data_IF_682492187509
#
_entry.id   IF_682492187509
#
_cell.length_a   1.000
_cell.length_b   1.000
_cell.length_c   1.000
_cell.angle_alpha   90.00
_cell.angle_beta   90.00
_cell.angle_gamma   90.00
#
_symmetry.space_group_name_H-M   'P 1'
#
loop_
_entity.id
_entity.type
_entity.pdbx_description
1 polymer ?
#
# COMPACT_ATOMS: atom_id res chain seq x y z
N UNK A 1 18.71 51.00 25.59
CA UNK A 1 18.95 49.55 25.42
C UNK A 1 17.96 48.74 25.03
N UNK A 2 18.20 47.72 24.30
CA UNK A 2 17.33 46.52 23.99
C UNK A 2 15.47 46.45 24.36
N UNK A 3 14.62 46.79 23.36
CA UNK A 3 13.67 46.58 23.27
C UNK A 3 13.66 45.11 23.12
N UNK A 4 13.15 44.01 24.00
CA UNK A 4 12.70 42.65 23.37
C UNK A 4 11.42 42.26 24.11
N UNK A 5 11.04 42.54 23.22
CA UNK A 5 9.33 41.91 22.76
C UNK A 5 9.44 39.92 23.26
N UNK A 6 8.81 39.53 24.13
CA UNK A 6 8.93 37.81 24.51
C UNK A 6 7.45 37.35 24.15
N UNK A 7 7.05 37.70 22.92
CA UNK A 7 5.96 36.81 22.23
C UNK A 7 5.88 35.52 22.08
N UNK A 8 5.17 35.43 23.40
CA UNK A 8 5.25 33.70 23.62
C UNK A 8 4.27 32.59 22.56
N UNK A 9 5.10 31.99 21.99
CA UNK A 9 4.56 31.25 21.07
C UNK A 9 3.74 29.95 21.71
N UNK A 10 2.71 30.16 21.33
CA UNK A 10 1.42 29.00 21.96
C UNK A 10 1.26 27.56 20.36
N UNK A 11 2.15 26.86 21.52
CA UNK A 11 1.92 25.66 20.31
C UNK A 11 0.56 25.20 20.31
N UNK A 12 -0.28 25.42 19.29
CA UNK A 12 -1.49 24.45 18.95
C UNK A 12 -1.41 23.34 18.90
N UNK A 13 -1.94 22.15 19.76
CA UNK A 13 -1.75 20.69 19.69
C UNK A 13 -3.00 20.55 18.12
N UNK A 14 -2.12 19.85 17.47
CA UNK A 14 -2.98 19.09 16.42
C UNK A 14 -3.52 18.36 16.93
N UNK A 15 -4.50 18.28 17.56
CA UNK A 15 -5.45 17.23 17.71
C UNK A 15 -5.96 16.60 16.72
N UNK A 16 -5.26 15.12 15.89
CA UNK A 16 -6.05 14.46 14.57
C UNK A 16 -7.29 13.81 15.26
N UNK A 17 -8.27 14.16 15.19
CA UNK A 17 -9.63 13.82 15.56
C UNK A 17 -9.68 12.62 14.55
N UNK A 18 -9.49 11.47 15.25
CA UNK A 18 -9.56 9.79 14.45
C UNK A 18 -11.45 10.20 13.84
N UNK A 19 -12.41 10.17 13.25
CA UNK A 19 -13.23 10.13 12.75
C UNK A 19 -13.26 8.38 13.23
N UNK A 20 -14.27 8.29 13.85
CA UNK A 20 -14.37 7.11 14.13
C UNK A 20 -15.39 6.83 13.37
N UNK A 21 -15.47 5.88 11.94
CA UNK A 21 -16.37 5.89 11.16
C UNK A 21 -17.61 4.67 11.50
N UNK A 22 -18.58 5.42 11.69
CA UNK A 22 -19.60 4.64 12.07
C UNK A 22 -19.79 3.78 11.20
N UNK A 23 -19.41 2.46 11.41
CA UNK A 23 -19.60 0.96 10.72
C UNK A 23 -21.00 1.27 10.75
N UNK A 24 -22.02 1.07 9.21
CA UNK A 24 -23.44 1.19 9.37
C UNK A 24 -23.60 -0.56 9.32
N UNK A 25 -24.10 -1.09 10.05
CA UNK A 25 -24.67 -2.98 10.00
C UNK A 25 -25.81 -2.82 9.14
N UNK A 26 -26.00 -4.01 8.70
CA UNK A 26 -27.43 -3.84 7.95
C UNK A 26 -27.89 -5.25 8.17
N UNK A 27 -29.16 -5.34 8.70
CA UNK A 27 -29.45 -6.83 9.09
C UNK A 27 -29.37 -7.64 7.93
N UNK A 28 -29.58 -9.12 7.70
CA UNK A 28 -29.52 -9.80 6.21
C UNK A 28 -30.19 -11.21 7.07
N UNK A 29 -30.90 -11.77 5.94
CA UNK A 29 -31.57 -13.08 6.60
C UNK A 29 -30.81 -14.09 5.74
N UNK A 30 -30.36 -15.01 6.64
CA UNK A 30 -29.32 -16.13 5.98
C UNK A 30 -30.23 -17.25 5.76
N UNK A 31 -30.40 -17.46 5.11
CA UNK A 31 -31.44 -19.26 4.90
C UNK A 31 -30.16 -20.27 4.88
N UNK A 32 -30.22 -21.37 6.02
CA UNK A 32 -29.48 -22.61 6.11
C UNK A 32 -30.50 -23.93 4.80
N UNK A 33 -29.59 -24.23 3.65
CA UNK A 33 -30.13 -24.87 2.85
C UNK A 33 -29.69 -26.48 2.70
N UNK A 34 -29.42 -26.83 4.63
CA UNK A 34 -28.68 -28.13 4.71
C UNK A 34 -30.56 -28.66 4.95
N UNK A 35 -30.72 -30.12 4.34
CA UNK A 35 -31.72 -30.73 4.30
C UNK A 35 -32.87 -30.70 3.70
N UNK A 36 -34.34 -31.51 3.68
CA UNK A 36 -35.33 -30.94 3.28
C UNK A 36 -35.98 -29.68 3.64
N UNK A 37 -36.66 -29.31 2.42
CA UNK A 37 -37.87 -27.81 2.96
C UNK A 37 -38.78 -28.42 3.79
N UNK A 38 -39.00 -27.20 5.14
CA UNK A 38 -38.93 -25.88 4.72
C UNK A 38 -37.75 -25.23 5.58
N UNK A 39 -36.61 -24.87 4.63
CA UNK A 39 -35.58 -24.39 5.24
C UNK A 39 -35.51 -23.27 6.46
N UNK A 40 -34.55 -23.75 7.46
CA UNK A 40 -34.04 -22.72 8.78
C UNK A 40 -33.64 -21.03 8.04
N UNK A 41 -34.08 -20.17 9.24
CA UNK A 41 -33.83 -19.01 8.79
C UNK A 41 -33.47 -17.84 9.77
N UNK A 42 -32.28 -17.27 9.55
CA UNK A 42 -31.38 -16.29 10.76
C UNK A 42 -31.30 -15.19 10.89
N UNK A 43 -31.91 -13.76 11.25
CA UNK A 43 -30.90 -12.82 11.03
C UNK A 43 -29.89 -12.43 11.78
N UNK A 44 -28.88 -11.93 10.72
CA UNK A 44 -27.56 -11.56 11.36
C UNK A 44 -27.48 -10.44 10.68
N UNK A 45 -26.79 -9.49 11.90
CA UNK A 45 -25.86 -8.01 11.55
C UNK A 45 -24.71 -8.32 11.03
N UNK A 46 -24.74 -7.81 9.75
CA UNK A 46 -23.14 -7.85 9.15
C UNK A 46 -22.76 -6.22 8.98
N UNK A 47 -21.85 -6.12 9.38
CA UNK A 47 -21.35 -4.49 8.96
C UNK A 47 -21.03 -4.44 7.49
N UNK A 48 -21.30 -3.50 7.00
CA UNK A 48 -21.49 -3.09 5.97
C UNK A 48 -20.03 -2.09 5.64
N UNK A 49 -19.15 -2.66 5.04
CA UNK A 49 -17.89 -2.34 4.63
C UNK A 49 -18.07 -1.60 2.84
N UNK A 50 -17.58 0.05 2.89
CA UNK A 50 -17.48 0.40 1.16
C UNK A 50 -16.24 -0.48 0.58
N UNK A 51 -17.10 -0.89 -0.70
CA UNK A 51 -16.49 -1.14 -1.84
C UNK A 51 -14.78 -0.46 -1.93
N UNK A 52 -15.25 0.63 -2.08
CA UNK A 52 -13.76 1.66 -2.41
C UNK A 52 -12.95 1.69 -1.24
N UNK A 53 -13.27 1.00 0.29
CA UNK A 53 -12.05 1.40 1.63
C UNK A 53 -11.24 -0.31 1.47
N UNK A 54 -12.20 -1.40 0.43
CA UNK A 54 -10.85 -2.41 0.79
C UNK A 54 -10.21 -2.45 -0.81
N UNK A 55 -10.13 -1.61 -1.62
CA UNK A 55 -8.93 -1.08 -2.56
C UNK A 55 -7.61 -1.07 -1.95
N UNK A 56 -7.89 -0.10 -0.41
CA UNK A 56 -6.91 0.61 0.23
C UNK A 56 -6.31 -0.56 1.32
N UNK A 57 -7.11 -1.74 1.41
CA UNK A 57 -6.20 -2.76 2.35
C UNK A 57 -5.45 -3.69 1.24
N UNK A 58 -4.71 -2.91 0.54
CA UNK A 58 -3.23 -3.15 0.17
C UNK A 58 -2.68 -5.04 -0.65
N UNK A 59 -3.75 -5.46 -0.86
CA UNK A 59 -3.58 -6.99 -1.45
C UNK A 59 -2.46 -6.98 -2.97
N UNK A 60 -0.92 -6.46 -2.53
CA UNK A 60 -0.47 -6.32 -3.29
C UNK A 60 -0.39 -7.48 -4.68
N UNK A 61 -0.84 -7.30 -5.52
CA UNK A 61 -1.47 -8.55 -6.50
C UNK A 61 0.23 -8.67 -7.41
N UNK A 62 0.31 -9.77 -7.49
CA UNK A 62 2.02 -10.43 -7.46
C UNK A 62 1.87 -11.37 -8.62
N UNK A 63 2.31 -11.41 -9.78
CA UNK A 63 2.65 -12.30 -10.91
C UNK A 63 3.60 -13.19 -10.61
N UNK A 64 3.01 -14.15 -10.97
CA UNK A 64 4.49 -15.77 -11.58
C UNK A 64 5.24 -15.13 -12.90
N UNK A 65 6.75 -15.22 -12.88
CA UNK A 65 7.71 -15.01 -14.12
C UNK A 65 8.59 -15.51 -13.47
N UNK A 66 8.91 -16.22 -15.05
CA UNK A 66 10.12 -17.16 -15.03
C UNK A 66 11.10 -15.88 -14.86
N UNK A 67 12.30 -16.40 -14.36
CA UNK A 67 13.62 -15.54 -14.49
C UNK A 67 14.79 -16.57 -14.60
N UNK A 68 15.77 -15.85 -15.27
CA UNK A 68 16.90 -16.48 -15.46
C UNK A 68 17.84 -16.40 -13.82
N UNK A 69 18.19 -18.17 -13.04
CA UNK A 69 19.09 -17.68 -12.09
C UNK A 69 20.12 -17.39 -12.04
N UNK A 70 21.31 -17.84 -13.30
CA UNK A 70 22.71 -18.01 -13.35
C UNK A 70 22.50 -17.84 -14.71
N UNK A 71 23.39 -16.89 -15.45
CA UNK A 71 24.19 -16.46 -16.85
C UNK A 71 25.14 -17.00 -17.30
N UNK A 72 25.64 -18.58 -16.36
CA UNK A 72 26.87 -19.01 -16.27
C UNK A 72 26.57 -20.36 -17.63
N UNK A 73 27.95 -20.52 -17.96
CA UNK A 73 28.02 -21.81 -19.04
C UNK A 73 27.17 -21.29 -20.64
N UNK A 74 27.42 -22.65 -21.00
CA UNK A 74 26.59 -22.78 -22.44
C UNK A 74 25.09 -22.52 -22.47
N UNK A 75 24.56 -22.04 -23.19
CA UNK A 75 22.88 -22.10 -23.54
C UNK A 75 22.63 -23.45 -23.75
N UNK A 76 21.66 -23.67 -23.21
CA UNK A 76 20.11 -23.27 -22.54
C UNK A 76 20.28 -22.92 -20.79
N UNK A 77 20.49 -21.66 -20.35
CA UNK A 77 20.40 -21.11 -18.66
C UNK A 77 19.69 -21.45 -17.66
N UNK A 78 20.31 -21.90 -16.42
CA UNK A 78 18.87 -22.39 -15.60
C UNK A 78 17.74 -21.23 -15.36
N UNK A 79 16.56 -21.67 -14.74
CA UNK A 79 15.85 -20.64 -14.63
C UNK A 79 14.63 -21.28 -13.69
N UNK A 80 14.16 -19.90 -12.90
CA UNK A 80 13.68 -20.00 -11.65
C UNK A 80 11.95 -19.39 -12.14
N UNK A 81 10.77 -19.75 -11.27
CA UNK A 81 9.65 -19.00 -11.03
C UNK A 81 9.98 -18.17 -9.65
N UNK A 82 9.63 -17.09 -9.99
CA UNK A 82 9.49 -15.62 -8.88
C UNK A 82 8.30 -14.90 -9.10
N UNK A 83 7.74 -14.62 -7.93
CA UNK A 83 6.37 -13.77 -7.93
C UNK A 83 7.07 -12.36 -7.47
N UNK A 84 6.39 -11.66 -8.50
CA UNK A 84 6.78 -10.12 -8.77
C UNK A 84 5.55 -8.96 -8.29
N UNK A 85 5.39 -7.99 -7.98
CA UNK A 85 4.19 -7.41 -7.21
C UNK A 85 4.05 -6.73 -8.54
N UNK A 86 2.49 -6.44 -8.78
CA UNK A 86 2.57 -5.38 -10.19
C UNK A 86 2.39 -4.16 -9.33
N UNK A 87 2.72 -3.22 -10.27
CA UNK A 87 2.81 -1.94 -9.83
C UNK A 87 1.63 -1.04 -10.76
N UNK A 88 1.24 -0.27 -10.50
CA UNK A 88 0.64 0.46 -11.38
C UNK A 88 1.71 1.81 -12.22
N UNK A 89 1.31 1.95 -13.42
CA UNK A 89 2.12 3.13 -14.24
C UNK A 89 2.14 4.32 -13.32
N UNK A 90 0.66 4.51 -12.86
CA UNK A 90 0.80 6.12 -12.43
C UNK A 90 1.25 6.46 -10.75
N UNK A 91 1.30 5.52 -10.38
CA UNK A 91 1.83 4.84 -8.97
C UNK A 91 3.42 5.33 -9.10
N UNK A 92 4.25 4.53 -10.11
CA UNK A 92 5.41 4.42 -10.12
C UNK A 92 6.37 5.99 -10.31
N UNK A 93 5.45 6.78 -11.36
CA UNK A 93 5.77 8.26 -11.25
C UNK A 93 5.82 9.26 -10.15
N UNK A 94 5.49 8.71 -9.08
CA UNK A 94 5.20 9.35 -7.75
C UNK A 94 6.36 8.88 -6.94
N UNK A 95 6.78 7.46 -7.15
CA UNK A 95 8.09 6.93 -6.05
C UNK A 95 9.35 6.92 -6.75
N UNK A 96 9.97 7.24 -8.31
CA UNK A 96 11.02 7.59 -9.21
C UNK A 96 10.95 8.76 -8.53
N UNK A 97 10.19 10.26 -8.45
CA UNK A 97 10.45 11.47 -8.17
C UNK A 97 11.45 11.50 -7.18
N UNK A 98 10.73 10.46 -6.04
CA UNK A 98 11.64 10.46 -4.70
C UNK A 98 12.86 9.78 -4.59
N UNK A 99 13.06 8.67 -5.43
CA UNK A 99 14.52 8.15 -5.48
C UNK A 99 15.65 9.17 -5.47
N UNK A 100 15.49 10.04 -7.26
CA UNK A 100 16.07 10.79 -8.07
C UNK A 100 16.57 11.50 -7.24
N UNK A 101 16.64 12.02 -6.02
CA UNK A 101 16.59 12.85 -5.22
C UNK A 101 17.96 13.06 -4.10
N UNK A 102 18.72 11.92 -4.52
CA UNK A 102 20.38 11.85 -3.76
C UNK A 102 21.22 10.81 -4.90
N UNK A 103 21.58 11.75 -5.68
CA UNK A 103 22.68 11.82 -6.25
C UNK A 103 23.65 12.73 -6.46
N UNK A 104 24.73 13.60 -4.93
CA UNK A 104 25.65 14.48 -5.19
C UNK A 104 26.55 13.69 -6.15
N UNK A 105 26.74 14.20 -7.35
CA UNK A 105 27.55 14.30 -8.17
C UNK A 105 29.14 14.64 -7.50
N UNK A 106 29.99 13.79 -7.19
CA UNK A 106 31.15 13.89 -6.56
C UNK A 106 32.32 13.57 -7.90
N UNK A 107 32.96 14.54 -7.86
CA UNK A 107 34.27 14.65 -7.75
C UNK A 107 34.53 14.84 -10.00
N UNK A 108 35.41 15.90 -10.21
CA UNK A 108 35.95 15.67 -11.38
C UNK A 108 37.12 15.32 -11.59
N UNK A 109 37.07 14.44 -12.65
CA UNK A 109 38.36 13.52 -13.26
C UNK A 109 39.65 13.91 -12.49
N UNK A 110 40.26 13.55 -12.58
CA UNK A 110 41.55 13.76 -12.56
C UNK A 110 42.48 13.59 -13.60
N UNK A 111 42.60 15.38 -13.98
CA UNK A 111 43.52 15.48 -15.49
C UNK A 111 44.81 14.83 -14.78
N UNK A 112 45.42 13.91 -16.20
CA UNK A 112 46.73 13.70 -16.29
C UNK A 112 47.69 14.55 -16.35
N UNK A 113 48.64 15.03 -15.25
CA UNK A 113 50.01 16.00 -15.56
C UNK A 113 50.59 15.37 -16.50
#
# INVERSE_FOLDING_TARGET
MKHLALLGLAVAGFSCSALAMAQSTKTVQIVDTQGKPPFKRKMVEIPVQDVAQFEELGEVETVRKRVVTSFNGKPPYTRRVVEVPVVDIAQFEEVSQAAQKQVKSGKRPPFKR
#
